data_IF_045248551170
#
_entry.id   IF_045248551170
#
_cell.length_a   1.000
_cell.length_b   1.000
_cell.length_c   1.000
_cell.angle_alpha   90.00
_cell.angle_beta   90.00
_cell.angle_gamma   90.00
#
_symmetry.space_group_name_H-M   'P 1'
#
loop_
_entity.id
_entity.type
_entity.pdbx_description
1 polymer ?
#
# COMPACT_ATOMS: atom_id res chain seq x y z
N UNK A 1 -25.14 16.93 -6.30
CA UNK A 1 -24.88 15.87 -7.18
C UNK A 1 -26.36 14.87 -7.45
N UNK A 2 -26.20 14.38 -8.82
CA UNK A 2 -27.21 13.41 -9.28
C UNK A 2 -26.59 12.07 -8.11
N UNK A 3 -28.48 11.54 -8.29
CA UNK A 3 -28.00 10.05 -7.95
C UNK A 3 -26.96 9.47 -8.88
N UNK A 4 -26.93 9.94 -9.96
CA UNK A 4 -25.93 9.13 -10.63
C UNK A 4 -24.31 9.54 -10.55
N UNK A 5 -24.44 10.20 -10.02
CA UNK A 5 -23.08 10.54 -9.86
C UNK A 5 -22.08 10.37 -8.35
N UNK A 6 -23.44 10.13 -7.64
CA UNK A 6 -23.37 9.70 -5.82
C UNK A 6 -22.87 7.59 -6.45
N UNK A 7 -24.04 7.01 -7.17
CA UNK A 7 -23.57 5.47 -7.50
C UNK A 7 -22.22 5.18 -8.01
N UNK A 8 -21.54 6.32 -9.17
CA UNK A 8 -20.46 5.89 -9.85
C UNK A 8 -19.48 5.86 -9.04
N UNK A 9 -19.52 7.43 -7.88
CA UNK A 9 -18.37 7.65 -6.60
C UNK A 9 -18.40 6.06 -6.07
N UNK A 10 -19.17 5.71 -5.66
CA UNK A 10 -19.59 4.94 -4.84
C UNK A 10 -19.01 3.35 -5.50
N UNK A 11 -18.78 3.21 -6.40
CA UNK A 11 -18.47 2.39 -7.45
C UNK A 11 -16.93 2.21 -7.43
N UNK A 12 -16.48 3.89 -7.35
CA UNK A 12 -14.76 3.64 -7.33
C UNK A 12 -14.52 3.52 -6.00
N UNK A 13 -14.93 4.04 -4.87
CA UNK A 13 -14.70 4.18 -3.56
C UNK A 13 -14.54 2.24 -3.34
N UNK A 14 -15.74 1.63 -3.63
CA UNK A 14 -15.36 0.30 -3.43
C UNK A 14 -14.29 -0.92 -4.25
N UNK A 15 -13.93 -0.24 -5.69
CA UNK A 15 -13.15 0.10 -6.29
C UNK A 15 -11.57 -0.35 -5.59
N UNK A 16 -11.23 0.82 -5.40
CA UNK A 16 -10.29 1.15 -4.50
C UNK A 16 -9.99 0.48 -2.96
N UNK A 17 -11.36 0.23 -2.54
CA UNK A 17 -11.07 -0.66 -1.25
C UNK A 17 -10.66 -2.23 -1.64
N UNK A 18 -11.07 -2.80 -2.93
CA UNK A 18 -10.50 -3.65 -3.07
C UNK A 18 -9.28 -4.12 -4.00
N UNK A 19 -8.95 -3.20 -4.38
CA UNK A 19 -7.51 -3.09 -4.86
C UNK A 19 -6.70 -3.38 -3.78
N UNK A 20 -6.67 -2.52 -2.74
CA UNK A 20 -5.71 -2.09 -1.69
C UNK A 20 -6.00 -3.48 -0.57
N UNK A 21 -7.31 -4.16 -0.30
CA UNK A 21 -7.41 -4.93 0.25
C UNK A 21 -6.19 -6.46 -0.84
N UNK A 22 -6.20 -6.83 -1.61
CA UNK A 22 -5.68 -7.47 -2.21
C UNK A 22 -4.29 -7.34 -2.24
N UNK A 23 -3.76 -6.06 -2.02
CA UNK A 23 -2.40 -5.76 -2.14
C UNK A 23 -1.82 -6.29 -0.77
N UNK A 24 -2.03 -6.08 0.68
CA UNK A 24 -1.99 -6.67 1.99
C UNK A 24 -2.51 -7.58 2.83
N UNK A 25 -3.79 -8.25 2.13
CA UNK A 25 -4.08 -9.44 2.38
C UNK A 25 -3.10 -10.17 2.43
N UNK A 26 -1.85 -10.87 1.47
CA UNK A 26 -1.04 -11.75 1.57
C UNK A 26 -0.12 -11.41 2.99
N UNK A 27 -0.13 -10.48 3.41
CA UNK A 27 0.76 -10.23 4.64
C UNK A 27 -0.01 -11.21 5.84
N UNK A 28 -1.49 -10.86 5.98
CA UNK A 28 -1.80 -11.59 7.07
C UNK A 28 -2.14 -13.14 6.73
N UNK A 29 -2.08 -13.88 5.50
CA UNK A 29 -1.70 -15.03 5.29
C UNK A 29 -0.52 -16.04 4.69
N UNK A 30 0.53 -14.86 5.25
CA UNK A 30 1.69 -15.46 5.29
C UNK A 30 1.70 -17.43 6.01
N UNK A 31 1.87 -17.36 6.99
CA UNK A 31 1.55 -18.14 7.62
C UNK A 31 0.90 -19.57 6.95
N UNK A 32 -0.22 -19.37 6.59
CA UNK A 32 -1.21 -20.58 6.33
C UNK A 32 -0.48 -20.93 4.70
N UNK A 33 0.09 -20.11 4.02
CA UNK A 33 0.58 -20.02 2.48
C UNK A 33 1.73 -21.02 2.87
N UNK A 34 2.83 -20.56 3.87
CA UNK A 34 3.75 -21.08 4.05
C UNK A 34 3.55 -22.32 4.54
N UNK A 35 2.92 -22.78 5.14
CA UNK A 35 2.87 -23.83 5.42
C UNK A 35 1.82 -25.44 4.33
N UNK A 36 1.28 -24.72 3.63
CA UNK A 36 1.05 -25.36 2.88
C UNK A 36 1.40 -26.27 1.85
N UNK A 37 2.25 -24.69 0.97
CA UNK A 37 2.99 -25.19 0.36
C UNK A 37 4.94 -25.44 0.44
N UNK A 38 4.74 -26.15 2.04
CA UNK A 38 6.65 -26.46 2.68
C UNK A 38 7.52 -24.84 2.36
N UNK A 39 6.96 -24.25 2.21
CA UNK A 39 8.03 -22.89 1.52
C UNK A 39 8.99 -22.08 3.06
N UNK A 40 10.20 -21.94 2.91
CA UNK A 40 10.66 -20.74 3.63
C UNK A 40 9.97 -19.37 3.89
N UNK A 41 9.68 -18.65 4.58
CA UNK A 41 9.47 -17.77 4.93
C UNK A 41 9.88 -16.63 4.16
N UNK A 42 11.28 -16.49 3.17
CA UNK A 42 12.26 -15.57 2.27
C UNK A 42 10.71 -16.09 0.99
N UNK A 43 10.64 -17.08 0.85
CA UNK A 43 9.86 -18.11 -0.29
C UNK A 43 8.84 -17.23 -0.38
N UNK A 44 8.15 -17.59 0.40
CA UNK A 44 6.89 -16.51 0.88
C UNK A 44 6.66 -15.27 0.50
N UNK A 45 7.34 -14.87 1.10
CA UNK A 45 7.61 -13.23 1.41
C UNK A 45 7.84 -12.87 -0.63
N UNK A 46 8.00 -13.53 -1.24
CA UNK A 46 8.27 -13.21 -2.70
C UNK A 46 6.95 -12.71 -3.21
N UNK A 47 5.89 -12.89 -2.48
CA UNK A 47 4.35 -12.80 -3.24
C UNK A 47 4.23 -10.95 -2.94
N UNK A 48 4.49 -10.93 -2.06
CA UNK A 48 4.82 -9.56 -1.61
C UNK A 48 5.85 -8.45 -2.49
N UNK A 49 7.07 -9.12 -2.81
CA UNK A 49 8.10 -8.49 -3.61
C UNK A 49 8.16 -8.78 -4.52
N UNK A 50 7.63 -9.42 -4.82
CA UNK A 50 7.54 -9.25 -6.84
C UNK A 50 6.70 -8.40 -7.03
N UNK A 51 5.21 -8.64 -6.75
CA UNK A 51 3.97 -7.65 -6.47
C UNK A 51 4.35 -6.49 -6.99
N UNK A 52 5.05 -6.11 -5.47
CA UNK A 52 5.43 -4.56 -5.76
C UNK A 52 6.63 -4.13 -6.88
N UNK A 53 7.73 -4.94 -7.18
CA UNK A 53 8.42 -5.00 -7.93
C UNK A 53 7.79 -5.06 -9.35
N UNK A 54 6.69 -5.41 -9.38
CA UNK A 54 5.81 -5.43 -11.05
C UNK A 54 5.23 -4.15 -11.09
N UNK A 55 4.63 -3.84 -9.71
CA UNK A 55 3.93 -2.25 -9.71
C UNK A 55 4.77 -1.29 -10.14
N UNK A 56 6.05 -1.43 -9.88
CA UNK A 56 7.06 -0.22 -10.18
C UNK A 56 7.49 -0.57 -11.64
N UNK A 57 7.89 -1.38 -11.88
CA UNK A 57 8.36 -1.46 -13.22
C UNK A 57 7.12 -1.33 -14.71
N UNK A 58 6.02 -1.15 -14.16
CA UNK A 58 5.25 -1.82 -14.77
C UNK A 58 4.15 -0.68 -15.15
N UNK A 59 3.84 0.17 -14.10
CA UNK A 59 3.47 1.35 -13.96
C UNK A 59 3.31 2.22 -15.10
N UNK A 60 4.56 2.68 -15.49
CA UNK A 60 4.54 3.75 -16.51
C UNK A 60 4.09 2.82 -17.94
N UNK A 61 5.53 1.73 -17.85
CA UNK A 61 5.29 1.19 -19.34
C UNK A 61 3.85 1.19 -19.54
N UNK A 62 3.15 0.56 -18.76
CA UNK A 62 1.58 -0.67 -19.27
C UNK A 62 0.69 1.12 -19.24
N UNK A 63 0.84 1.78 -18.62
CA UNK A 63 0.05 3.46 -18.84
C UNK A 63 0.00 3.84 -20.17
N UNK A 64 1.38 3.97 -20.64
CA UNK A 64 1.76 4.46 -21.58
C UNK A 64 1.16 3.79 -23.00
N UNK A 65 1.10 2.43 -22.98
CA UNK A 65 0.00 1.61 -23.35
C UNK A 65 -0.84 1.47 -23.94
N UNK A 66 -1.70 1.81 -22.71
CA UNK A 66 -3.34 1.96 -22.40
C UNK A 66 -3.87 3.34 -22.36
N UNK A 67 -3.23 4.57 -22.65
CA UNK A 67 -3.40 5.87 -22.39
C UNK A 67 -4.29 6.70 -23.70
N UNK A 68 -4.54 6.09 -24.81
CA UNK A 68 -5.50 6.34 -25.59
C UNK A 68 -6.76 5.84 -25.48
N UNK A 69 -6.90 4.73 -24.77
CA UNK A 69 -8.23 4.02 -24.49
C UNK A 69 -9.29 5.18 -23.17
N UNK A 70 -10.42 4.84 -23.95
CA UNK A 70 -11.61 4.99 -22.76
C UNK A 70 -11.19 5.18 -21.73
N UNK A 71 -11.58 5.55 -20.22
CA UNK A 71 -11.10 5.49 -19.03
C UNK A 71 -12.28 4.39 -18.67
N UNK A 72 -13.45 4.78 -18.84
CA UNK A 72 -15.15 3.28 -18.20
C UNK A 72 -14.30 2.29 -18.94
N UNK A 73 -13.78 1.98 -20.27
CA UNK A 73 -13.53 0.99 -21.08
C UNK A 73 -12.56 0.00 -20.43
N UNK A 74 -11.02 1.01 -20.42
CA UNK A 74 -9.90 0.84 -19.16
C UNK A 74 -10.53 -0.32 -17.78
N UNK A 75 -11.45 0.97 -17.15
CA UNK A 75 -11.59 0.52 -15.92
C UNK A 75 -12.24 -1.03 -15.99
N UNK A 76 -13.36 -1.48 -16.78
CA UNK A 76 -13.70 -2.56 -16.96
C UNK A 76 -12.73 -3.74 -17.28
N UNK A 77 -11.76 -3.38 -18.06
CA UNK A 77 -10.96 -4.29 -18.32
C UNK A 77 -10.21 -4.62 -17.06
N UNK A 78 -9.68 -3.45 -16.31
CA UNK A 78 -8.85 -3.74 -15.07
C UNK A 78 -9.75 -4.42 -14.49
N UNK A 79 -10.59 -4.13 -13.72
CA UNK A 79 -11.61 -5.28 -13.16
C UNK A 79 -11.86 -6.53 -13.67
N UNK A 80 -12.42 -6.58 -14.75
CA UNK A 80 -12.49 -8.09 -15.49
C UNK A 80 -10.96 -9.09 -15.39
N UNK A 81 -9.84 -8.30 -15.84
CA UNK A 81 -8.82 -8.79 -15.91
C UNK A 81 -8.21 -9.37 -14.10
N UNK A 82 -8.69 -8.63 -12.63
CA UNK A 82 -8.36 -8.56 -11.64
C UNK A 82 -9.06 -9.50 -11.06
N UNK A 83 -10.39 -9.79 -11.73
CA UNK A 83 -11.45 -10.95 -10.94
C UNK A 83 -10.83 -12.43 -11.49
N UNK A 84 -10.71 -12.15 -13.16
CA UNK A 84 -9.48 -13.61 -13.55
C UNK A 84 -9.03 -13.66 -12.69
N UNK A 85 -7.61 -12.88 -12.37
CA UNK A 85 -6.12 -13.04 -11.58
C UNK A 85 -6.77 -13.56 -10.58
N UNK A 86 -8.09 -12.74 -9.04
CA UNK A 86 -8.37 -13.58 -8.18
C UNK A 86 -9.08 -15.23 -8.27
N UNK A 87 -9.71 -15.13 -8.94
CA UNK A 87 -9.93 -16.57 -9.43
C UNK A 87 -8.88 -17.83 -9.68
N UNK A 88 -7.91 -17.36 -10.40
CA UNK A 88 -6.50 -18.03 -10.46
C UNK A 88 -5.89 -18.28 -9.08
N UNK A 89 -5.82 -17.21 -8.17
CA UNK A 89 -5.46 -17.02 -7.18
C UNK A 89 -6.01 -18.09 -6.06
N UNK A 90 -7.03 -18.35 -5.87
CA UNK A 90 -8.29 -19.69 -5.77
C UNK A 90 -7.75 -20.76 -6.16
N UNK A 91 -7.86 -20.64 -7.30
CA UNK A 91 -7.59 -22.02 -8.11
C UNK A 91 -6.21 -22.52 -7.66
N UNK A 92 -5.12 -22.08 -7.24
CA UNK A 92 -3.70 -22.45 -7.42
C UNK A 92 -3.38 -24.04 -7.05
N UNK A 93 -2.86 -24.63 -7.16
CA UNK A 93 -2.34 -26.25 -6.68
C UNK A 93 -0.97 -26.11 -6.57
N UNK A 94 -0.62 -24.85 -7.06
CA UNK A 94 1.31 -24.64 -6.73
C UNK A 94 1.51 -22.98 -6.57
N UNK A 95 2.81 -23.22 -5.53
CA UNK A 95 3.21 -21.55 -5.64
C UNK A 95 3.59 -20.97 -7.05
N UNK A 96 3.70 -21.53 -7.81
CA UNK A 96 4.26 -20.84 -9.31
C UNK A 96 2.97 -20.29 -9.97
N UNK A 97 1.57 -20.76 -9.85
CA UNK A 97 0.30 -20.43 -10.00
C UNK A 97 -0.46 -19.61 -9.34
N UNK A 98 0.22 -19.81 -7.95
CA UNK A 98 -0.12 -18.15 -7.17
C UNK A 98 0.19 -17.07 -7.33
N UNK A 99 2.06 -17.45 -7.85
CA UNK A 99 2.84 -16.40 -8.01
C UNK A 99 2.29 -15.44 -9.07
N UNK A 100 2.12 -16.63 -10.28
CA UNK A 100 1.67 -15.84 -11.80
C UNK A 100 0.66 -15.47 -11.34
N UNK A 101 -0.83 -15.43 -10.53
CA UNK A 101 -1.94 -14.78 -10.40
C UNK A 101 -1.67 -13.28 -9.76
N UNK A 102 -0.75 -13.60 -9.09
CA UNK A 102 -0.01 -12.06 -8.20
C UNK A 102 0.19 -11.27 -8.73
N UNK A 103 1.01 -11.58 -10.08
CA UNK A 103 1.84 -11.18 -10.87
C UNK A 103 0.56 -9.62 -11.66
N UNK A 104 0.07 -10.80 -12.54
CA UNK A 104 -1.40 -10.50 -13.07
C UNK A 104 -2.07 -9.51 -12.61
N UNK A 105 -2.41 -10.16 -11.24
CA UNK A 105 -3.12 -8.54 -10.30
C UNK A 105 -2.38 -7.32 -10.06
N UNK A 106 -0.82 -7.67 -10.23
CA UNK A 106 -0.35 -6.83 -9.58
C UNK A 106 -0.19 -5.21 -11.28
N UNK A 107 -0.15 -6.36 -12.40
CA UNK A 107 -0.13 -5.71 -13.84
C UNK A 107 -1.64 -5.01 -13.52
N UNK A 108 -2.73 -4.86 -12.90
CA UNK A 108 -3.77 -4.48 -13.21
C UNK A 108 -4.11 -3.32 -12.10
N UNK A 109 -2.97 -3.47 -11.18
CA UNK A 109 -3.14 -2.12 -10.01
C UNK A 109 -1.95 -1.24 -10.26
N UNK A 110 -1.12 -1.57 -11.29
CA UNK A 110 -0.10 -0.67 -11.86
C UNK A 110 -0.75 0.15 -12.41
N UNK A 111 -1.91 0.11 -13.00
CA UNK A 111 -2.68 1.10 -14.34
C UNK A 111 -3.97 1.79 -13.02
N UNK A 112 -4.55 1.04 -12.10
CA UNK A 112 -5.50 1.24 -11.59
C UNK A 112 -5.52 2.92 -10.70
N UNK A 113 -3.70 2.71 -10.24
CA UNK A 113 -3.66 4.30 -9.57
C UNK A 113 -3.42 5.07 -10.27
N UNK A 114 -3.27 4.98 -11.96
CA UNK A 114 -2.95 6.38 -12.66
C UNK A 114 -4.48 6.54 -12.96
N UNK A 115 -5.70 5.99 -12.97
CA UNK A 115 -6.63 6.47 -13.32
C UNK A 115 -7.75 6.30 -12.96
N UNK A 116 -8.20 5.83 -11.38
CA UNK A 116 -9.03 6.18 -10.41
C UNK A 116 -9.18 7.35 -9.64
N UNK A 117 -8.62 8.16 -10.01
CA UNK A 117 -8.20 9.95 -9.71
C UNK A 117 -8.41 10.54 -10.33
N UNK A 118 -8.12 11.07 -11.81
CA UNK A 118 -8.38 11.10 -12.86
C UNK A 118 -10.33 11.07 -13.62
N UNK A 119 -10.26 9.72 -13.30
CA UNK A 119 -12.12 9.20 -13.46
C UNK A 119 -12.79 9.72 -12.46
N UNK A 120 -12.68 9.95 -10.92
CA UNK A 120 -13.31 10.38 -10.10
C UNK A 120 -13.40 11.89 -10.19
N UNK A 121 -12.77 12.78 -10.43
CA UNK A 121 -12.88 13.63 -10.75
C UNK A 121 -13.73 14.86 -11.81
N UNK A 122 -13.42 13.70 -12.98
CA UNK A 122 -14.14 14.25 -14.23
C UNK A 122 -15.68 13.83 -14.28
N UNK A 123 -16.08 12.79 -13.34
CA UNK A 123 -17.80 12.50 -13.30
C UNK A 123 -18.32 13.18 -12.69
N UNK A 124 -18.06 13.38 -11.76
CA UNK A 124 -18.44 15.10 -11.19
C UNK A 124 -18.33 16.53 -11.45
N UNK A 125 -19.65 17.33 -11.16
CA UNK A 125 -19.27 18.80 -10.88
C UNK A 125 -17.78 19.48 -10.68
N UNK A 126 -17.47 20.81 -11.29
CA UNK A 126 -15.91 20.91 -10.94
C UNK A 126 -16.34 21.19 -9.05
N UNK A 127 -17.18 21.70 -8.63
CA UNK A 127 -17.47 22.67 -6.71
C UNK A 127 -17.47 20.70 -6.08
N UNK A 128 -17.32 19.87 -6.73
CA UNK A 128 -17.11 18.37 -6.05
C UNK A 128 -16.32 17.64 -6.38
N UNK A 129 -15.27 18.21 -7.36
CA UNK A 129 -14.34 17.11 -7.00
C UNK A 129 -13.16 16.78 -6.19
N UNK A 130 -13.13 17.86 -4.88
CA UNK A 130 -12.27 17.66 -3.88
C UNK A 130 -13.18 16.10 -2.88
N UNK A 131 -14.63 16.54 -3.13
CA UNK A 131 -15.65 15.12 -2.08
C UNK A 131 -15.15 13.90 -2.90
N UNK A 132 -15.15 14.18 -4.38
CA UNK A 132 -14.61 12.50 -5.25
C UNK A 132 -13.57 12.12 -4.82
N UNK A 133 -12.14 12.94 -4.78
CA UNK A 133 -11.25 12.31 -4.18
C UNK A 133 -10.68 12.08 -2.82
N UNK A 134 -11.90 12.62 -2.20
CA UNK A 134 -11.98 11.99 -0.51
C UNK A 134 -12.73 10.67 -0.65
N UNK A 135 -13.58 10.49 -1.24
CA UNK A 135 -14.16 8.76 -1.08
C UNK A 135 -13.24 7.99 -1.69
N UNK A 136 -12.45 8.18 -2.40
CA UNK A 136 -11.52 7.37 -3.28
C UNK A 136 -10.58 7.14 -2.14
N UNK A 137 -10.11 8.18 -1.79
CA UNK A 137 -9.35 7.79 -0.28
C UNK A 137 -9.55 6.95 1.05
N UNK A 138 -11.02 7.76 0.83
CA UNK A 138 -11.49 6.59 2.46
C UNK A 138 -11.53 5.42 1.63
N UNK A 139 -11.94 4.97 0.52
CA UNK A 139 -11.91 3.60 0.56
C UNK A 139 -10.55 2.76 0.47
N UNK A 140 -9.33 3.38 -0.09
CA UNK A 140 -8.41 2.99 0.21
C UNK A 140 -7.55 3.06 1.81
N UNK A 141 -8.34 4.35 2.61
CA UNK A 141 -8.10 4.41 4.36
C UNK A 141 -8.90 3.06 4.81
N UNK A 142 -9.98 2.67 4.62
CA UNK A 142 -11.28 1.47 5.43
C UNK A 142 -10.31 0.18 4.20
N UNK A 143 -9.41 0.17 3.81
CA UNK A 143 -8.78 -1.22 2.96
C UNK A 143 -7.73 -1.60 4.22
N UNK A 144 -7.30 -0.14 4.49
CA UNK A 144 -6.25 -0.40 5.01
C UNK A 144 -5.97 -0.89 6.48
N UNK A 145 -7.46 -0.66 6.73
CA UNK A 145 -7.88 -0.65 8.33
C UNK A 145 -8.46 -2.40 8.21
N UNK A 146 -9.47 -2.47 7.39
CA UNK A 146 -10.11 -3.73 7.81
C UNK A 146 -10.05 -4.64 6.79
N UNK A 147 -9.43 -4.37 5.42
CA UNK A 147 -8.74 -5.44 4.54
C UNK A 147 -8.15 -6.39 5.06
N UNK A 148 -7.32 -6.03 5.11
CA UNK A 148 -6.21 -7.48 5.86
C UNK A 148 -6.57 -8.51 7.24
N UNK A 149 -6.87 -7.55 7.94
CA UNK A 149 -8.32 -8.61 9.01
C UNK A 149 -9.20 -9.07 8.40
N UNK A 150 -9.78 -8.78 7.86
CA UNK A 150 -11.25 -9.30 7.34
C UNK A 150 -10.87 -10.55 6.40
N UNK A 151 -9.65 -10.07 5.45
CA UNK A 151 -8.98 -11.34 5.08
C UNK A 151 -8.65 -12.35 5.46
N UNK A 152 -7.57 -12.13 6.99
CA UNK A 152 -7.20 -13.20 7.79
C UNK A 152 -8.87 -13.57 8.59
N UNK A 153 -9.43 -13.38 9.14
CA UNK A 153 -10.73 -13.99 9.41
C UNK A 153 -11.32 -14.96 8.46
N UNK A 154 -11.43 -14.68 7.10
CA UNK A 154 -12.05 -15.50 6.05
C UNK A 154 -10.51 -16.45 6.29
N UNK A 155 -9.59 -16.13 6.00
CA UNK A 155 -8.34 -17.36 5.78
C UNK A 155 -8.58 -18.11 7.04
N UNK A 156 -8.58 -17.60 8.21
CA UNK A 156 -8.79 -18.71 9.52
C UNK A 156 -9.83 -19.99 9.41
N UNK A 157 -10.80 -19.19 8.78
CA UNK A 157 -12.01 -20.23 9.05
C UNK A 157 -12.03 -20.66 7.72
N UNK A 158 -12.26 -20.92 6.64
CA UNK A 158 -12.35 -21.32 5.49
C UNK A 158 -11.41 -21.27 4.64
N UNK A 159 -10.27 -21.17 4.81
CA UNK A 159 -8.85 -21.02 4.24
C UNK A 159 -8.42 -20.12 2.93
N UNK A 160 -7.07 -19.81 3.19
CA UNK A 160 -6.52 -18.82 2.68
C UNK A 160 -7.26 -18.38 0.65
N UNK A 161 -7.32 -19.20 0.45
CA UNK A 161 -7.81 -19.41 -0.88
C UNK A 161 -9.31 -19.03 -1.22
N UNK A 162 -10.05 -19.34 0.11
CA UNK A 162 -11.30 -18.46 -0.24
C UNK A 162 -11.44 -16.84 0.06
N UNK A 163 -10.36 -16.32 0.64
CA UNK A 163 -9.98 -15.27 0.89
C UNK A 163 -9.98 -14.32 -0.76
N UNK A 164 -8.72 -15.11 -1.37
CA UNK A 164 -8.71 -14.33 -3.13
C UNK A 164 -10.40 -14.57 -3.40
N UNK A 165 -10.82 -15.83 -3.37
CA UNK A 165 -12.33 -16.07 -4.14
C UNK A 165 -13.42 -15.04 -3.65
N UNK A 166 -13.59 -14.32 -2.45
CA UNK A 166 -14.13 -13.62 -1.69
C UNK A 166 -13.92 -12.09 -2.02
N UNK A 167 -12.40 -11.98 -2.30
CA UNK A 167 -11.96 -10.45 -3.10
C UNK A 167 -12.63 -10.42 -4.73
N UNK A 168 -12.22 -11.51 -5.44
CA UNK A 168 -12.88 -12.15 -6.79
C UNK A 168 -14.30 -12.05 -6.85
N UNK A 169 -15.17 -12.30 -6.01
CA UNK A 169 -16.88 -11.85 -5.79
C UNK A 169 -16.85 -10.28 -5.69
N UNK A 170 -16.51 -9.99 -4.87
CA UNK A 170 -16.88 -8.58 -4.63
C UNK A 170 -16.45 -7.55 -5.76
N UNK A 171 -15.21 -8.13 -6.48
CA UNK A 171 -14.43 -7.02 -7.78
C UNK A 171 -15.54 -7.58 -9.07
N UNK A 172 -15.86 -8.66 -9.38
CA UNK A 172 -16.87 -9.25 -10.44
C UNK A 172 -18.47 -8.62 -10.08
N UNK A 173 -18.81 -8.44 -8.87
CA UNK A 173 -19.79 -7.31 -8.55
C UNK A 173 -19.78 -5.94 -8.73
N UNK A 174 -18.46 -5.62 -8.38
CA UNK A 174 -17.91 -3.78 -8.93
C UNK A 174 -17.77 -3.89 -10.29
N UNK A 175 -17.15 -5.25 -11.11
CA UNK A 175 -17.08 -4.77 -12.51
C UNK A 175 -18.74 -4.54 -13.35
N UNK A 176 -19.41 -5.34 -12.80
CA UNK A 176 -21.16 -5.59 -12.90
C UNK A 176 -21.47 -3.98 -12.67
N UNK A 177 -22.03 -3.34 -11.64
CA UNK A 177 -22.06 -2.15 -10.78
C UNK A 177 -21.15 -1.16 -11.66
N UNK A 178 -20.03 -0.93 -12.10
CA UNK A 178 -19.40 -0.35 -12.91
C UNK A 178 -19.74 -0.18 -13.84
N UNK A 179 -20.12 -1.32 -14.68
CA UNK A 179 -20.34 -1.31 -15.86
C UNK A 179 -21.57 -0.15 -16.48
N UNK A 180 -22.77 -0.41 -15.61
CA UNK A 180 -24.02 -0.44 -15.40
C UNK A 180 -24.01 1.58 -14.89
N UNK A 181 -22.89 1.62 -13.75
CA UNK A 181 -23.10 2.97 -12.97
C UNK A 181 -22.36 3.87 -13.83
N UNK A 182 -21.19 3.77 -14.12
CA UNK A 182 -19.84 4.52 -14.68
C UNK A 182 -19.77 5.24 -16.30
N UNK A 183 -20.32 6.88 -16.27
CA UNK A 183 -20.44 7.27 -17.53
C UNK A 183 -19.01 6.85 -18.53
N UNK A 184 -19.08 7.32 -19.55
CA UNK A 184 -18.42 7.34 -20.88
C UNK A 184 -17.48 8.35 -20.18
N UNK A 185 -15.93 8.19 -20.50
CA UNK A 185 -15.17 9.23 -19.36
C UNK A 185 -13.86 9.25 -20.87
N UNK A 186 -14.20 10.33 -21.91
CA UNK A 186 -12.59 10.11 -22.34
C UNK A 186 -11.45 10.47 -22.20
N UNK A 187 -10.67 9.74 -22.94
CA UNK A 187 -9.18 9.86 -22.68
C UNK A 187 -8.40 11.41 -22.81
N UNK A 188 -7.48 11.83 -22.25
CA UNK A 188 -7.24 13.41 -22.65
C UNK A 188 -5.90 12.93 -23.10
N UNK A 189 -5.52 12.11 -23.57
CA UNK A 189 -4.07 11.73 -23.54
C UNK A 189 -3.28 11.58 -22.35
N UNK A 190 -1.48 11.10 -22.88
CA UNK A 190 -1.16 9.76 -22.13
C UNK A 190 -0.06 11.17 -20.89
N UNK A 191 0.43 10.64 -20.03
CA UNK A 191 1.71 11.21 -19.34
C UNK A 191 2.87 11.35 -20.91
N UNK A 192 3.34 12.53 -20.37
CA UNK A 192 4.60 13.26 -21.54
C UNK A 192 5.64 12.93 -20.60
N UNK A 193 6.40 11.70 -21.14
CA UNK A 193 7.45 11.11 -20.67
C UNK A 193 8.84 12.70 -20.35
N UNK A 194 8.98 13.22 -21.82
CA UNK A 194 9.36 14.32 -21.72
C UNK A 194 9.99 15.65 -20.51
N UNK A 195 8.53 15.68 -19.79
CA UNK A 195 8.76 16.38 -18.29
C UNK A 195 9.73 15.72 -17.66
N UNK A 196 10.05 14.75 -17.69
CA UNK A 196 10.84 13.95 -16.56
C UNK A 196 12.32 14.73 -15.90
N UNK A 197 13.20 15.02 -16.79
CA UNK A 197 14.76 15.76 -16.64
C UNK A 197 14.19 17.15 -15.98
N UNK A 198 12.81 17.53 -16.23
CA UNK A 198 13.03 18.72 -15.94
C UNK A 198 12.39 18.61 -14.06
N UNK A 199 11.53 18.06 -13.66
CA UNK A 199 11.03 17.00 -12.79
C UNK A 199 12.60 16.75 -11.49
N UNK A 200 13.49 15.79 -12.62
CA UNK A 200 14.36 15.35 -11.48
C UNK A 200 15.34 16.82 -10.89
N UNK A 201 15.22 17.50 -11.60
CA UNK A 201 15.87 19.24 -11.85
C UNK A 201 15.97 19.60 -10.82
N UNK A 202 13.98 19.08 -9.88
CA UNK A 202 13.99 20.13 -9.02
C UNK A 202 14.67 20.04 -7.41
N UNK A 203 14.86 21.19 -6.58
CA UNK A 203 15.39 20.72 -5.66
C UNK A 203 15.10 20.22 -4.57
N UNK A 204 15.86 18.74 -4.34
CA UNK A 204 15.15 18.34 -2.72
C UNK A 204 14.64 16.61 -3.51
N UNK A 205 13.74 16.82 -4.87
CA UNK A 205 12.98 15.85 -4.83
C UNK A 205 13.74 14.54 -5.07
N UNK A 206 14.75 14.24 -5.86
CA UNK A 206 15.65 13.22 -5.80
C UNK A 206 15.88 13.01 -4.70
N UNK A 207 16.35 14.00 -2.90
CA UNK A 207 15.98 13.38 -1.99
C UNK A 207 15.62 12.85 -1.21
N UNK A 208 13.84 13.08 -1.74
CA UNK A 208 12.88 12.84 -1.13
C UNK A 208 12.00 11.59 -1.96
N UNK A 209 12.76 11.30 -2.59
CA UNK A 209 12.65 10.07 -3.28
C UNK A 209 13.31 8.61 -2.82
N UNK A 210 14.86 9.16 -2.84
CA UNK A 210 16.10 8.22 -1.96
C UNK A 210 15.22 7.79 0.21
N UNK A 211 15.20 9.08 0.31
CA UNK A 211 14.03 8.97 1.78
C UNK A 211 13.03 7.95 2.35
N UNK A 212 12.20 8.30 1.19
CA UNK A 212 10.93 7.39 0.70
C UNK A 212 11.63 5.70 0.64
N UNK A 213 12.35 5.89 -0.62
CA UNK A 213 12.98 4.85 -0.48
C UNK A 213 13.72 3.20 0.63
N UNK A 214 14.35 4.40 1.53
CA UNK A 214 14.88 3.90 2.88
C UNK A 214 13.76 3.74 3.65
N UNK A 215 12.69 4.08 3.95
CA UNK A 215 11.51 4.81 5.04
C UNK A 215 10.90 3.53 4.99
N UNK A 216 10.23 3.05 3.45
CA UNK A 216 9.57 1.98 3.32
C UNK A 216 10.12 1.00 3.09
N UNK A 217 11.40 0.62 3.05
CA UNK A 217 12.28 -0.43 3.06
C UNK A 217 12.47 -0.90 4.30
N UNK A 218 12.57 0.13 5.09
CA UNK A 218 13.08 -0.12 6.42
C UNK A 218 11.77 -0.49 7.29
N UNK A 219 10.51 -0.24 7.42
CA UNK A 219 9.02 -0.37 7.46
C UNK A 219 8.65 -1.62 6.61
N UNK A 220 8.80 -2.04 5.66
CA UNK A 220 8.25 -3.39 5.12
C UNK A 220 9.09 -4.61 5.61
N UNK A 221 10.28 -4.07 6.24
CA UNK A 221 11.37 -5.31 6.79
C UNK A 221 10.27 -6.12 7.93
N UNK A 222 9.90 -4.95 8.84
CA UNK A 222 9.07 -5.54 9.88
C UNK A 222 7.55 -5.81 9.39
N UNK A 223 7.19 -5.34 8.74
CA UNK A 223 5.37 -5.26 8.28
C UNK A 223 5.22 -6.52 7.50
N UNK A 224 5.86 -6.68 6.52
CA UNK A 224 5.43 -8.00 5.44
C UNK A 224 5.49 -8.95 6.71
N UNK A 225 6.32 -9.24 7.58
CA UNK A 225 6.36 -10.17 8.29
C UNK A 225 5.99 -10.75 10.05
N UNK A 226 5.17 -9.18 9.97
CA UNK A 226 4.09 -8.74 11.04
C UNK A 226 3.34 -9.85 11.71
N UNK A 227 2.51 -10.53 10.93
CA UNK A 227 1.79 -11.64 11.07
C UNK A 227 2.46 -12.81 11.62
N UNK A 228 3.33 -13.24 10.82
CA UNK A 228 4.32 -14.55 11.62
C UNK A 228 4.96 -14.46 12.66
N UNK A 229 5.89 -12.91 12.55
CA UNK A 229 6.00 -12.76 13.95
C UNK A 229 5.04 -12.52 15.06
N UNK A 230 4.23 -11.91 15.14
CA UNK A 230 3.27 -12.04 16.53
C UNK A 230 3.12 -13.31 16.93
N UNK A 231 2.72 -14.54 15.74
CA UNK A 231 2.22 -15.77 15.88
C UNK A 231 3.65 -16.57 16.82
N UNK A 232 4.87 -16.62 16.15
CA UNK A 232 6.12 -17.38 16.02
C UNK A 232 6.90 -16.85 17.48
N UNK A 233 7.51 -15.52 17.39
CA UNK A 233 7.99 -14.75 18.77
C UNK A 233 6.97 -14.08 19.56
N UNK A 234 5.89 -13.85 19.76
CA UNK A 234 4.97 -13.37 20.40
C UNK A 234 4.08 -14.36 21.41
N UNK A 235 3.91 -15.38 20.35
CA UNK A 235 3.38 -16.17 20.72
C UNK A 235 1.66 -16.11 21.20
N UNK A 236 1.15 -14.95 20.47
CA UNK A 236 -0.17 -14.55 20.11
C UNK A 236 -1.40 -15.94 19.21
N UNK A 237 -2.32 -15.78 20.22
CA UNK A 237 -3.49 -16.48 19.17
C UNK A 237 -4.10 -15.66 18.25
N UNK A 238 -4.57 -16.22 17.12
CA UNK A 238 -5.43 -15.78 15.67
C UNK A 238 -5.63 -14.76 15.79
N UNK A 239 -6.55 -14.96 16.92
CA UNK A 239 -7.67 -14.13 17.31
C UNK A 239 -7.07 -12.55 17.72
N UNK A 240 -6.01 -13.08 18.94
CA UNK A 240 -4.56 -11.47 18.97
C UNK A 240 -4.26 -11.01 18.05
N UNK A 241 -3.79 -11.64 17.15
CA UNK A 241 -2.98 -11.40 15.92
C UNK A 241 -4.02 -10.50 15.19
N UNK A 242 -5.25 -10.73 14.90
CA UNK A 242 -6.61 -10.17 13.60
C UNK A 242 -6.79 -8.90 14.39
N UNK A 243 -6.43 -8.64 15.68
CA UNK A 243 -7.02 -7.73 16.43
C UNK A 243 -5.83 -6.61 16.96
N UNK A 244 -4.41 -7.31 16.93
CA UNK A 244 -3.53 -6.34 16.82
C UNK A 244 -3.57 -5.81 15.05
N UNK A 245 -3.61 -6.60 14.29
CA UNK A 245 -3.72 -5.73 12.90
C UNK A 245 -4.80 -5.16 12.84
N UNK A 246 -6.00 -5.13 13.20
CA UNK A 246 -6.97 -4.14 13.21
C UNK A 246 -6.65 -2.99 13.92
N UNK A 247 -5.77 -3.08 15.40
CA UNK A 247 -5.66 -2.00 16.30
C UNK A 247 -4.51 -0.71 15.21
N UNK A 248 -3.42 -1.80 14.72
CA UNK A 248 -2.19 -1.12 13.74
C UNK A 248 -3.17 -0.30 12.72
N UNK A 249 -4.06 -0.83 11.69
CA UNK A 249 -4.61 -0.15 10.82
C UNK A 249 -5.35 0.84 11.52
N UNK A 250 -6.36 0.86 12.48
CA UNK A 250 -7.36 1.57 12.69
C UNK A 250 -6.58 2.66 13.73
N UNK A 251 -5.28 2.59 14.26
CA UNK A 251 -4.76 3.42 14.56
C UNK A 251 -4.15 4.68 13.65
N UNK A 252 -3.77 4.47 12.52
CA UNK A 252 -3.97 5.08 11.60
C UNK A 252 -5.18 6.18 11.22
N UNK A 253 -6.17 6.24 11.36
CA UNK A 253 -6.99 7.23 11.82
C UNK A 253 -6.14 8.55 12.36
N UNK A 254 -6.03 8.24 13.76
CA UNK A 254 -4.96 9.25 14.65
C UNK A 254 -3.56 9.62 13.98
N UNK A 255 -3.27 9.02 13.33
CA UNK A 255 -2.01 9.75 12.18
C UNK A 255 -2.75 9.90 11.44
N UNK A 256 -3.61 10.21 10.47
CA UNK A 256 -3.66 11.54 10.10
C UNK A 256 -4.40 12.39 11.09
N UNK A 257 -5.39 12.32 11.63
CA UNK A 257 -5.76 13.76 12.78
C UNK A 257 -4.51 14.46 12.86
N UNK A 258 -2.82 13.40 13.32
CA UNK A 258 -2.18 14.22 14.03
C UNK A 258 -1.26 14.95 13.11
N UNK A 259 -1.37 14.64 11.51
CA UNK A 259 -1.02 15.24 10.36
C UNK A 259 -1.87 16.36 10.11
N UNK A 260 -3.23 16.34 10.13
CA UNK A 260 -3.97 17.30 10.02
C UNK A 260 -3.66 18.86 10.93
N UNK A 261 -3.56 18.33 11.97
CA UNK A 261 -3.28 19.14 13.20
C UNK A 261 -1.64 20.01 13.42
N UNK A 262 -0.69 18.83 12.94
CA UNK A 262 0.72 19.44 13.49
C UNK A 262 1.43 19.69 12.12
N UNK A 263 1.34 19.10 11.25
CA UNK A 263 1.97 19.26 10.02
C UNK A 263 2.54 20.44 9.41
N UNK A 264 1.64 20.96 9.45
CA UNK A 264 1.21 22.75 8.61
C UNK A 264 2.63 23.72 9.69
N UNK A 265 2.65 23.29 11.06
CA UNK A 265 3.42 23.94 12.49
C UNK A 265 4.73 23.86 11.93
N UNK A 266 5.21 23.07 11.69
CA UNK A 266 6.62 22.45 11.33
C UNK A 266 6.60 21.05 10.45
N UNK A 267 6.80 21.06 9.40
CA UNK A 267 6.76 20.04 8.67
C UNK A 267 8.16 19.26 8.93
N UNK A 268 9.43 19.63 9.20
CA UNK A 268 10.42 19.03 9.13
C UNK A 268 10.56 18.44 10.61
N UNK A 269 10.29 19.11 11.80
CA UNK A 269 9.85 18.43 12.84
C UNK A 269 8.92 17.31 13.49
N UNK A 270 7.57 17.58 12.34
CA UNK A 270 6.76 16.59 12.30
C UNK A 270 7.30 15.03 11.18
N UNK A 271 7.92 14.94 10.15
CA UNK A 271 8.62 14.39 9.71
C UNK A 271 9.32 13.17 10.44
N UNK A 272 10.55 14.41 10.92
CA UNK A 272 11.30 13.90 11.88
C UNK A 272 11.10 13.07 13.20
N UNK A 273 9.82 13.53 13.57
CA UNK A 273 9.20 13.03 14.69
C UNK A 273 8.59 11.83 14.41
N UNK A 274 7.90 11.41 13.53
CA UNK A 274 7.22 10.37 12.76
C UNK A 274 8.24 9.32 12.44
N UNK A 275 9.20 9.78 11.61
CA UNK A 275 10.26 8.60 11.40
C UNK A 275 11.01 7.86 12.67
N UNK A 276 11.35 8.81 13.19
CA UNK A 276 11.59 8.89 14.48
C UNK A 276 10.88 7.55 15.20
N UNK A 277 10.13 7.95 15.45
CA UNK A 277 8.84 7.55 16.39
C UNK A 277 8.27 5.70 15.24
N UNK A 278 8.62 5.63 14.28
CA UNK A 278 8.69 4.39 13.24
C UNK A 278 10.00 3.48 14.27
N UNK A 279 10.94 3.85 13.56
CA UNK A 279 12.29 3.06 14.25
C UNK A 279 12.36 3.00 15.50
N UNK A 280 11.83 3.17 16.30
CA UNK A 280 11.67 3.18 17.49
C UNK A 280 10.22 2.01 18.00
N UNK A 281 9.24 1.84 16.91
CA UNK A 281 8.62 1.22 17.06
C UNK A 281 9.37 -0.20 16.45
N UNK A 282 9.98 -0.13 15.51
CA UNK A 282 10.47 -1.25 14.91
C UNK A 282 11.53 -1.67 15.83
N UNK A 283 12.70 -0.91 16.39
CA UNK A 283 13.07 -1.28 17.73
C UNK A 283 12.57 -2.02 18.46
N UNK A 284 11.79 -1.73 19.74
CA UNK A 284 10.64 -2.27 20.32
C UNK A 284 9.91 -3.47 20.02
N UNK A 285 9.72 -3.93 19.22
CA UNK A 285 9.27 -5.09 18.59
C UNK A 285 9.83 -6.54 19.42
N UNK A 286 10.66 -7.21 19.07
CA UNK A 286 11.16 -8.10 20.20
C UNK A 286 11.08 -7.77 21.91
N UNK A 287 11.65 -6.59 22.12
CA UNK A 287 12.18 -6.38 23.35
C UNK A 287 10.20 -6.48 24.11
N UNK A 288 9.53 -5.91 23.15
CA UNK A 288 8.29 -6.23 24.13
C UNK A 288 7.69 -6.98 23.90
N UNK A 289 7.59 -8.52 23.11
CA UNK A 289 7.10 -9.48 22.70
C UNK A 289 6.48 -10.12 23.75
N UNK A 290 7.27 -10.56 25.36
CA UNK A 290 7.05 -10.72 26.38
C UNK A 290 5.59 -10.46 26.55
N UNK A 291 5.01 -9.52 26.19
CA UNK A 291 3.92 -8.72 27.25
C UNK A 291 2.92 -8.32 25.74
N UNK A 292 1.85 -9.23 25.54
CA UNK A 292 0.58 -9.01 24.56
C UNK A 292 0.32 -7.24 24.81
N UNK A 293 -0.07 -6.75 25.82
CA UNK A 293 -0.30 -5.35 25.85
C UNK A 293 0.66 -4.51 25.39
N UNK A 294 1.84 -4.81 26.38
CA UNK A 294 2.74 -3.75 25.22
C UNK A 294 2.73 -3.63 23.77
N UNK A 295 3.00 -4.76 23.53
CA UNK A 295 3.10 -5.24 21.55
C UNK A 295 2.15 -4.27 21.38
N UNK A 296 0.85 -4.88 21.61
CA UNK A 296 -0.63 -4.25 20.87
C UNK A 296 -0.18 -2.67 21.25
N UNK A 297 0.19 -2.12 22.48
CA UNK A 297 0.87 -0.44 22.18
C UNK A 297 1.54 -0.19 21.15
N UNK A 298 2.68 -0.78 20.76
CA UNK A 298 3.77 -0.41 19.78
C UNK A 298 3.08 -0.66 18.83
N UNK A 299 2.44 -1.52 18.30
CA UNK A 299 1.76 -1.94 16.87
C UNK A 299 0.77 -0.76 16.57
N UNK A 300 -0.24 -0.14 18.07
CA UNK A 300 -0.93 0.80 17.36
C UNK A 300 0.00 1.74 17.36
N UNK A 301 0.78 2.17 17.80
CA UNK A 301 1.72 3.52 17.91
C UNK A 301 2.62 3.48 16.02
N UNK A 302 2.94 2.08 16.10
CA UNK A 302 3.75 2.06 14.72
C UNK A 302 2.50 1.90 13.31
N UNK A 303 1.41 2.08 13.47
CA UNK A 303 0.19 2.35 12.41
C UNK A 303 -0.11 3.69 12.65
N UNK A 304 0.19 4.42 13.40
CA UNK A 304 -0.41 5.70 13.62
C UNK A 304 0.77 6.31 13.28
N UNK A 305 2.12 6.45 13.04
CA UNK A 305 3.57 6.70 12.83
C UNK A 305 3.27 6.66 11.38
N UNK A 306 2.74 5.26 10.85
CA UNK A 306 3.16 4.75 9.19
C UNK A 306 2.30 5.73 8.39
N UNK A 307 0.88 5.38 8.52
CA UNK A 307 -0.09 6.62 8.15
C UNK A 307 0.34 8.19 7.93
N UNK A 308 0.88 8.52 9.50
CA UNK A 308 1.21 10.03 9.17
C UNK A 308 2.24 10.24 8.77
N UNK A 309 3.43 9.81 8.71
CA UNK A 309 4.28 9.36 7.32
C UNK A 309 3.83 9.48 5.56
N UNK A 310 3.26 8.41 5.73
CA UNK A 310 2.45 8.29 4.35
C UNK A 310 2.36 9.73 3.92
N UNK A 311 0.91 10.30 4.80
CA UNK A 311 0.37 11.54 4.04
C UNK A 311 1.77 12.53 4.10
N UNK A 312 1.91 12.79 5.51
CA UNK A 312 3.49 13.80 5.35
C UNK A 312 4.03 13.81 4.37
N UNK A 313 4.57 12.65 3.45
CA UNK A 313 5.38 12.51 2.13
C UNK A 313 4.66 13.04 0.83
N UNK A 314 3.50 12.61 0.71
CA UNK A 314 2.30 12.76 -0.47
C UNK A 314 2.37 14.24 -0.30
N UNK A 315 2.05 14.88 0.65
CA UNK A 315 1.92 16.19 0.94
C UNK A 315 3.33 16.80 0.72
N UNK A 316 4.20 16.48 1.05
CA UNK A 316 5.62 17.15 1.15
C UNK A 316 6.13 17.25 -0.87
N UNK A 317 5.88 16.29 -1.25
CA UNK A 317 6.41 15.82 -2.88
C UNK A 317 5.42 17.05 -3.41
N UNK A 318 3.67 17.39 -3.29
CA UNK A 318 3.17 18.06 -3.72
C UNK A 318 3.57 19.78 -3.37
N UNK A 319 3.95 19.94 -2.37
CA UNK A 319 4.62 21.40 -2.08
C UNK A 319 6.23 21.45 -2.73
N UNK A 320 7.08 20.67 -2.80
CA UNK A 320 8.19 21.11 -3.68
C UNK A 320 8.47 20.95 -4.93
N UNK A 321 7.06 20.63 -5.74
CA UNK A 321 6.87 20.17 -7.21
C UNK A 321 5.48 21.62 -7.72
N UNK A 322 6.03 21.46 -8.44
CA UNK A 322 5.16 22.27 -9.48
C UNK A 322 3.87 21.84 -9.80
N UNK A 323 2.82 22.78 -10.29
CA UNK A 323 1.32 22.40 -10.65
C UNK A 323 1.42 21.12 -11.68
N UNK A 324 2.29 21.23 -12.52
CA UNK A 324 2.74 20.86 -14.00
C UNK A 324 3.09 19.74 -13.83
N UNK A 325 4.04 19.91 -12.78
CA UNK A 325 4.62 18.27 -12.53
C UNK A 325 4.50 17.25 -11.46
N UNK A 326 3.34 18.05 -10.51
CA UNK A 326 3.25 17.37 -9.56
C UNK A 326 2.31 15.66 -9.99
N UNK A 327 1.46 15.41 -10.66
CA UNK A 327 1.48 14.37 -10.92
C UNK A 327 2.35 13.15 -11.54
N UNK A 328 3.51 14.45 -12.18
CA UNK A 328 4.32 12.69 -12.52
C UNK A 328 4.90 12.40 -11.00
N UNK A 329 6.07 13.84 -10.42
CA UNK A 329 6.83 13.34 -9.43
C UNK A 329 5.47 12.35 -8.03
N UNK A 330 4.10 12.46 -7.98
CA UNK A 330 3.45 11.32 -7.29
C UNK A 330 3.24 9.78 -8.04
N UNK A 331 3.63 9.89 -9.37
CA UNK A 331 3.60 8.80 -9.68
C UNK A 331 4.97 8.05 -9.90
N UNK A 332 6.01 8.51 -9.80
CA UNK A 332 7.29 8.34 -9.59
C UNK A 332 7.40 8.11 -7.85
N UNK A 333 6.73 8.55 -6.82
CA UNK A 333 6.38 8.36 -5.49
C UNK A 333 6.27 7.17 -5.15
N UNK A 334 5.18 7.33 -5.88
CA UNK A 334 4.33 5.82 -5.57
C UNK A 334 5.67 4.64 -6.10
N UNK A 335 5.86 4.50 -7.80
CA UNK A 335 6.78 3.32 -7.74
C UNK A 335 7.99 3.37 -6.69
N UNK A 336 8.58 4.06 -6.22
CA UNK A 336 9.96 4.69 -5.04
C UNK A 336 9.02 3.66 -3.59
N UNK A 337 8.04 3.83 -3.66
CA UNK A 337 7.70 3.71 -2.75
C UNK A 337 6.76 1.95 -2.77
N UNK A 338 6.44 1.71 -3.76
CA UNK A 338 6.45 0.16 -3.98
C UNK A 338 7.53 -0.73 -4.26
N UNK A 339 8.77 0.16 -4.90
CA UNK A 339 10.52 -0.66 -5.05
C UNK A 339 10.96 -0.51 -3.35
N UNK A 340 10.07 0.06 -2.26
CA UNK A 340 10.63 0.11 -1.14
C UNK A 340 10.05 -1.24 -0.14
N UNK A 341 8.33 -1.38 -0.44
CA UNK A 341 7.72 -2.56 -0.46
C UNK A 341 8.34 -3.71 -0.31
N UNK A 342 8.41 -3.83 -1.52
CA UNK A 342 9.32 -5.21 -2.46
C UNK A 342 10.58 -5.59 -1.67
N UNK A 343 11.50 -4.34 -1.73
CA UNK A 343 13.07 -4.82 -1.11
C UNK A 343 12.58 -5.28 0.51
N UNK A 344 11.89 -4.28 1.08
CA UNK A 344 11.62 -4.80 2.76
C UNK A 344 10.87 -6.03 2.84
N UNK A 345 10.26 -6.32 2.30
CA UNK A 345 9.89 -7.70 2.05
C UNK A 345 10.72 -9.04 1.78
N UNK A 346 11.90 -8.60 0.73
CA UNK A 346 12.71 -9.19 0.06
C UNK A 346 14.13 -9.57 1.29
N UNK A 347 14.69 -8.33 1.94
CA UNK A 347 15.43 -8.58 2.48
C UNK A 347 14.92 -9.18 4.10
N UNK A 348 13.65 -8.57 4.60
CA UNK A 348 12.62 -8.92 5.78
C UNK A 348 12.89 -10.63 5.67
N UNK A 349 12.49 -11.39 4.26
CA UNK A 349 12.49 -12.85 4.20
C UNK A 349 13.68 -13.36 4.47
N UNK A 350 14.90 -12.32 3.95
CA UNK A 350 16.53 -13.37 3.87
C UNK A 350 16.37 -13.21 5.30
N UNK A 351 16.44 -11.93 6.49
CA UNK A 351 16.63 -12.29 7.84
C UNK A 351 15.78 -13.36 8.65
N UNK A 352 14.49 -14.03 8.05
CA UNK A 352 13.88 -14.83 8.81
C UNK A 352 14.66 -16.08 8.49
N UNK A 353 14.99 -16.31 7.31
CA UNK A 353 15.61 -17.54 6.68
C UNK A 353 17.17 -17.91 7.25
N UNK A 354 17.80 -16.51 7.23
CA UNK A 354 19.76 -16.91 7.81
C UNK A 354 19.67 -16.61 9.08
N UNK A 355 19.26 -16.00 9.51
CA UNK A 355 18.74 -15.47 11.03
C UNK A 355 17.90 -15.76 12.05
N UNK A 356 16.79 -14.97 12.44
CA UNK A 356 15.62 -15.38 12.84
C UNK A 356 15.00 -14.37 12.38
N UNK A 357 13.18 -14.72 12.71
CA UNK A 357 12.26 -13.63 12.24
C UNK A 357 12.30 -12.69 13.45
N UNK A 358 12.88 -12.82 14.85
CA UNK A 358 12.91 -11.82 15.73
C UNK A 358 13.63 -10.82 15.89
N UNK A 359 14.87 -10.92 14.46
CA UNK A 359 15.87 -10.09 14.33
C UNK A 359 14.84 -8.96 13.12
N UNK A 360 13.99 -8.87 12.69
CA UNK A 360 12.73 -8.08 11.49
C UNK A 360 12.81 -7.02 11.82
N UNK A 361 12.81 -6.59 13.05
CA UNK A 361 12.40 -5.25 14.04
C UNK A 361 13.66 -4.70 13.83
N UNK A 362 14.59 -5.04 14.74
CA UNK A 362 16.41 -4.63 14.67
C UNK A 362 16.87 -4.27 13.30
N UNK A 363 16.49 -5.17 12.23
CA UNK A 363 17.05 -4.46 10.61
C UNK A 363 16.12 -3.66 10.64
N UNK A 364 14.97 -3.79 10.83
CA UNK A 364 13.99 -2.45 10.07
C UNK A 364 14.31 -0.86 11.10
N UNK A 365 14.66 -0.72 12.21
CA UNK A 365 15.14 -0.05 13.12
C UNK A 365 16.41 0.68 12.51
N UNK A 366 17.58 -0.21 12.59
CA UNK A 366 18.75 0.21 11.88
C UNK A 366 18.76 1.30 10.83
N UNK A 367 17.79 0.12 9.60
CA UNK A 367 17.70 1.31 8.19
C UNK A 367 16.63 2.17 8.41
N UNK A 368 15.76 2.26 9.58
CA UNK A 368 15.11 3.61 9.68
C UNK A 368 15.45 4.20 10.34
N UNK A 369 16.87 4.02 11.67
CA UNK A 369 17.65 5.75 12.03
C UNK A 369 18.45 6.12 10.92
N UNK A 370 18.93 4.91 9.64
CA UNK A 370 19.92 5.56 8.68
C UNK A 370 19.00 6.74 7.84
N UNK A 371 17.67 6.47 7.74
CA UNK A 371 16.75 7.29 6.80
C UNK A 371 16.30 8.39 7.58
N UNK A 372 16.31 8.16 8.92
CA UNK A 372 16.52 9.34 9.54
C UNK A 372 17.63 10.55 9.87
N UNK A 373 18.50 9.94 9.98
CA UNK A 373 19.74 10.78 10.05
C UNK A 373 19.99 11.27 8.42
N UNK A 374 19.98 10.43 7.25
CA UNK A 374 19.59 11.45 5.96
C UNK A 374 18.93 12.53 5.79
N UNK A 375 17.47 12.33 6.28
CA UNK A 375 16.74 13.51 6.39
C UNK A 375 16.88 14.31 7.43
N UNK A 376 17.77 14.40 8.44
CA UNK A 376 18.43 15.36 9.03
C UNK A 376 19.20 16.59 8.60
N UNK A 377 21.05 15.74 7.86
CA UNK A 377 21.89 16.14 7.54
C UNK A 377 21.27 16.45 6.12
N UNK A 378 20.22 16.44 5.39
CA UNK A 378 20.82 16.38 3.93
C UNK A 378 19.16 17.24 3.72
N UNK A 379 18.10 16.80 3.57
CA UNK A 379 16.94 17.41 3.05
C UNK A 379 16.04 18.33 4.59
N UNK A 380 16.43 18.03 5.72
CA UNK A 380 15.72 19.08 6.63
C UNK A 380 15.79 20.40 6.81
N UNK A 381 17.25 20.54 6.08
CA UNK A 381 17.96 22.15 5.90
C UNK A 381 17.29 22.90 4.44
N UNK A 382 16.48 22.18 4.38
CA UNK A 382 15.90 22.12 2.49
C UNK A 382 14.78 22.60 2.72
N UNK A 383 14.35 21.70 3.68
CA UNK A 383 12.52 22.12 3.73
C UNK A 383 12.07 23.43 4.61
#
# INVERSE_FOLDING_TARGET
MSLSHWLSLISLTFSTFIFNTSEFVPIGLLTDIQTEFHLTKASVGMLISVYAWVVMLLSLPLMIMVSKMEMRRLMLWLLGLFTAFQVMSFLSDSFGMLMLSRIGVACTHSIFWSIISPIAVRIVPEKHRSLALSMVVTGSSVAMILGMPLGRIIGLHVGWRMTFLSIGIFSAFTFCYTALKLPIVPSRGGFSVRKLPALLNQKGIIGTYIFTLLVSTAYYIGYSYIEPFLKQVAHMSDSLVTAALMIFGGAGFLGSLAFSRYYSRNRKAFITWVVALMAVCLLLLTPTSFSTSLLIVVCAVWGMAATAYNVAMQSNIILITTPESTSVAMSIFSGIFNLGIGSGAFFGGQICDHADISYIGYAGAILGFIALLYWIKRLGTRV
#
